data_IF_297591395437
#
_entry.id   IF_297591395437
#
_cell.length_a   1.000
_cell.length_b   1.000
_cell.length_c   1.000
_cell.angle_alpha   90.00
_cell.angle_beta   90.00
_cell.angle_gamma   90.00
#
_symmetry.space_group_name_H-M   'P 1'
#
loop_
_entity.id
_entity.type
_entity.pdbx_description
1 polymer ?
#
# COMPACT_ATOMS: atom_id res chain seq x y z
N UNK A 1 10.85 -12.28 -5.70
CA UNK A 1 10.45 -11.68 -4.65
C UNK A 1 10.09 -12.47 -3.41
N UNK A 2 9.47 -13.81 -3.75
CA UNK A 2 9.08 -15.08 -2.94
C UNK A 2 10.22 -15.38 -2.12
N UNK A 3 11.83 -15.23 -2.42
CA UNK A 3 12.65 -15.08 -1.81
C UNK A 3 12.81 -14.47 -0.89
N UNK A 4 12.78 -13.01 -0.92
CA UNK A 4 12.53 -11.73 0.01
C UNK A 4 11.54 -11.84 0.84
N UNK A 5 10.30 -12.42 0.91
CA UNK A 5 9.85 -12.55 1.85
C UNK A 5 10.32 -13.59 2.86
N UNK A 6 10.54 -14.52 2.51
CA UNK A 6 11.24 -15.63 3.43
C UNK A 6 12.39 -15.29 4.57
N UNK A 7 13.07 -14.15 4.13
CA UNK A 7 14.14 -13.46 4.97
C UNK A 7 13.35 -12.68 6.36
N UNK A 8 12.29 -12.88 6.89
CA UNK A 8 11.52 -12.08 7.69
C UNK A 8 11.75 -10.58 8.17
N UNK A 9 12.82 -9.87 7.55
CA UNK A 9 12.46 -8.74 7.57
C UNK A 9 11.69 -7.84 6.58
N UNK A 10 11.72 -6.35 7.44
CA UNK A 10 10.43 -5.33 6.61
C UNK A 10 11.53 -4.81 5.72
N UNK A 11 10.58 -4.79 4.50
CA UNK A 11 11.23 -4.34 2.97
C UNK A 11 10.43 -2.94 2.66
N UNK A 12 11.31 -2.15 2.27
CA UNK A 12 11.03 -0.80 1.56
C UNK A 12 11.01 -0.87 0.25
N UNK A 13 10.39 -0.79 -0.86
CA UNK A 13 10.01 -0.79 -2.14
C UNK A 13 9.63 0.30 -3.02
N UNK A 14 10.40 0.64 -3.56
CA UNK A 14 9.75 2.34 -4.83
C UNK A 14 10.10 1.52 -6.27
N UNK A 15 8.53 1.68 -6.73
CA UNK A 15 8.07 1.05 -7.82
C UNK A 15 8.34 2.45 -8.93
N UNK A 16 9.04 2.54 -9.91
CA UNK A 16 8.97 3.16 -10.97
C UNK A 16 9.60 2.67 -11.91
N UNK A 17 10.04 3.54 -13.04
CA UNK A 17 10.41 2.67 -14.59
C UNK A 17 11.62 3.03 -14.14
N UNK A 18 12.32 1.34 -13.48
CA UNK A 18 13.70 0.53 -13.96
C UNK A 18 13.90 -0.01 -15.06
N UNK A 19 14.31 0.59 -16.18
CA UNK A 19 15.83 0.38 -17.27
C UNK A 19 17.08 0.75 -17.41
N UNK A 20 17.86 -0.24 -17.24
CA UNK A 20 18.91 0.01 -17.17
C UNK A 20 19.97 -0.05 -18.90
N UNK A 21 19.16 -0.24 -19.70
CA UNK A 21 19.58 -0.64 -21.11
C UNK A 21 18.82 0.93 -21.69
N UNK A 22 17.61 0.71 -21.80
CA UNK A 22 17.07 2.63 -22.51
C UNK A 22 17.05 3.74 -21.68
N UNK A 23 16.78 3.32 -19.94
CA UNK A 23 16.84 4.76 -19.20
C UNK A 23 17.86 4.90 -18.15
N UNK A 24 18.92 4.02 -18.11
CA UNK A 24 19.77 4.28 -17.17
C UNK A 24 20.32 5.12 -16.31
N UNK A 25 20.25 6.46 -17.17
CA UNK A 25 20.08 7.93 -16.30
C UNK A 25 18.84 7.97 -15.16
N UNK A 26 17.83 7.92 -15.95
CA UNK A 26 16.16 7.93 -14.94
C UNK A 26 16.66 7.14 -13.91
N UNK A 27 17.04 5.76 -14.28
CA UNK A 27 16.80 4.34 -13.30
C UNK A 27 18.22 5.23 -12.05
N UNK A 28 19.14 5.75 -12.51
CA UNK A 28 20.27 5.42 -11.32
C UNK A 28 19.98 7.00 -10.31
N UNK A 29 19.21 8.11 -11.03
CA UNK A 29 18.47 8.76 -10.47
C UNK A 29 17.88 8.48 -9.31
N UNK A 30 17.14 8.08 -9.57
CA UNK A 30 15.68 7.58 -8.52
C UNK A 30 16.29 6.58 -7.42
N UNK A 31 17.37 5.41 -8.23
CA UNK A 31 18.05 4.84 -7.46
C UNK A 31 18.81 5.43 -6.24
N UNK A 32 19.53 5.80 -6.58
CA UNK A 32 20.51 7.13 -5.89
C UNK A 32 19.67 8.02 -4.57
N UNK A 33 18.58 8.24 -5.27
CA UNK A 33 17.80 9.31 -3.66
C UNK A 33 17.53 8.19 -3.03
N UNK A 34 16.67 7.10 -3.32
CA UNK A 34 16.38 5.92 -2.44
C UNK A 34 17.50 5.57 -1.42
N UNK A 35 18.93 5.01 -2.30
CA UNK A 35 20.23 5.26 -1.72
C UNK A 35 20.12 5.66 -0.16
N UNK A 36 20.67 7.06 -0.76
CA UNK A 36 20.34 8.15 0.30
C UNK A 36 19.23 8.10 1.55
N UNK A 37 18.67 7.52 1.41
CA UNK A 37 17.43 7.59 2.52
C UNK A 37 17.68 6.71 3.03
N UNK A 38 18.32 5.22 2.74
CA UNK A 38 18.60 3.56 2.89
C UNK A 38 19.28 3.78 3.69
N UNK A 39 20.71 4.50 3.77
CA UNK A 39 21.71 4.89 4.53
C UNK A 39 21.43 5.06 5.88
N UNK A 40 20.48 5.81 6.52
CA UNK A 40 20.25 6.33 7.42
C UNK A 40 19.36 5.19 8.51
N UNK A 41 18.69 4.45 7.77
CA UNK A 41 17.89 3.14 8.37
C UNK A 41 18.64 1.54 8.00
N UNK A 42 19.48 1.49 9.13
CA UNK A 42 20.75 0.26 8.35
C UNK A 42 19.78 -0.82 8.95
N UNK A 43 18.65 -1.25 9.35
CA UNK A 43 18.00 -2.11 10.13
C UNK A 43 16.67 -2.64 8.90
N UNK A 44 16.20 -2.09 8.22
CA UNK A 44 15.27 -2.02 7.04
C UNK A 44 16.26 -2.33 5.49
N UNK A 45 15.45 -3.33 4.66
CA UNK A 45 15.97 -3.70 3.72
C UNK A 45 15.12 -2.53 2.67
N UNK A 46 15.77 -2.20 1.86
CA UNK A 46 15.76 -1.16 0.64
C UNK A 46 15.70 -1.88 -0.52
N UNK A 47 14.79 -1.90 -1.11
CA UNK A 47 14.24 -2.37 -2.83
C UNK A 47 14.43 -1.43 -3.61
N UNK A 48 14.54 -1.59 -5.05
CA UNK A 48 14.00 -0.77 -6.37
C UNK A 48 12.94 -1.98 -7.41
N UNK A 49 12.03 -1.66 -8.12
CA UNK A 49 11.57 -2.57 -8.54
C UNK A 49 11.29 -1.58 -9.75
N UNK A 50 10.93 -2.22 -11.12
CA UNK A 50 10.53 -1.94 -12.57
C UNK A 50 8.85 -1.95 -12.16
N UNK A 51 8.20 -1.00 -12.09
CA UNK A 51 6.42 -0.50 -11.77
C UNK A 51 5.51 -1.61 -12.74
N UNK A 52 5.57 -1.75 -13.91
CA UNK A 52 5.41 -2.59 -15.05
C UNK A 52 6.03 -4.27 -14.82
N UNK A 53 6.83 -4.70 -14.48
CA UNK A 53 6.95 -6.24 -14.17
C UNK A 53 6.42 -7.02 -12.81
N UNK A 54 5.94 -5.28 -11.61
CA UNK A 54 5.81 -6.05 -10.12
C UNK A 54 4.20 -4.85 -10.25
N UNK A 55 3.16 -4.96 -11.78
CA UNK A 55 1.82 -4.39 -11.54
C UNK A 55 1.03 -5.43 -10.55
N UNK A 56 1.40 -6.06 -10.41
CA UNK A 56 0.42 -7.12 -9.49
C UNK A 56 0.10 -6.36 -8.09
N UNK A 57 1.46 -6.67 -7.48
CA UNK A 57 1.95 -6.34 -5.89
C UNK A 57 1.69 -4.68 -6.24
N UNK A 58 2.34 -4.12 -6.84
CA UNK A 58 1.89 -2.55 -6.76
C UNK A 58 0.01 -2.08 -6.95
N UNK A 59 -0.45 -3.10 -7.82
CA UNK A 59 -2.08 -3.33 -7.18
C UNK A 59 -1.91 -3.46 -5.70
N UNK A 60 -1.94 -4.59 -5.25
CA UNK A 60 -1.68 -5.22 -4.13
C UNK A 60 -1.96 -3.99 -2.93
N UNK A 61 -1.15 -3.27 -3.07
CA UNK A 61 -0.77 -2.21 -2.19
C UNK A 61 -1.63 -0.97 -2.10
N UNK A 62 -2.78 -1.02 -3.61
CA UNK A 62 -3.88 -0.42 -3.75
C UNK A 62 -3.08 1.00 -4.06
N UNK A 63 -2.11 1.46 -4.77
CA UNK A 63 -1.14 2.19 -5.17
C UNK A 63 -1.66 2.70 -6.68
N UNK A 64 -2.49 2.01 -6.94
CA UNK A 64 -3.28 2.16 -8.23
C UNK A 64 -2.09 2.14 -9.39
N UNK A 65 -2.58 2.45 -10.93
CA UNK A 65 -1.86 2.56 -12.25
C UNK A 65 -0.56 3.93 -11.73
N UNK A 66 0.53 3.37 -11.74
CA UNK A 66 1.68 4.72 -11.70
C UNK A 66 2.22 5.00 -12.49
N UNK A 67 1.37 6.42 -12.77
CA UNK A 67 1.07 6.95 -13.94
C UNK A 67 2.80 8.67 -13.49
N UNK A 68 3.33 8.62 -14.80
CA UNK A 68 4.24 9.30 -14.49
C UNK A 68 5.65 8.99 -13.88
N UNK A 69 6.91 9.97 -13.82
CA UNK A 69 8.11 9.45 -13.52
C UNK A 69 8.90 9.35 -12.04
N UNK A 70 7.81 9.54 -11.07
CA UNK A 70 8.30 9.68 -9.78
C UNK A 70 7.76 8.29 -8.97
N UNK A 71 8.95 7.76 -8.43
CA UNK A 71 8.67 6.64 -7.71
C UNK A 71 7.52 6.60 -6.75
N UNK A 72 6.64 5.01 -6.95
CA UNK A 72 6.02 5.25 -5.62
C UNK A 72 6.54 4.26 -4.55
N UNK A 73 6.03 4.67 -3.08
CA UNK A 73 7.21 3.53 -1.91
C UNK A 73 6.10 3.03 -1.34
N UNK A 74 6.49 1.46 -1.11
CA UNK A 74 5.57 0.86 -0.24
C UNK A 74 6.58 -0.23 0.57
N UNK A 75 5.90 -0.06 1.86
CA UNK A 75 6.94 -1.31 3.22
C UNK A 75 6.04 -2.17 3.18
N UNK A 76 6.21 -3.44 3.00
CA UNK A 76 6.01 -4.92 3.45
C UNK A 76 6.28 -5.03 4.93
N UNK A 77 5.79 -5.05 5.86
CA UNK A 77 6.35 -5.83 7.14
C UNK A 77 5.36 -7.44 7.04
N UNK A 78 6.03 -8.66 7.56
CA UNK A 78 5.54 -9.76 7.39
C UNK A 78 4.65 -10.35 5.82
N UNK A 79 3.80 -11.30 6.19
CA UNK A 79 3.08 -11.41 4.71
C UNK A 79 1.83 -10.59 5.07
N UNK A 80 1.71 -9.37 5.79
CA UNK A 80 -0.05 -9.25 5.51
C UNK A 80 -0.32 -7.41 5.67
N UNK A 81 1.16 -6.87 6.20
CA UNK A 81 1.09 -5.62 6.71
C UNK A 81 1.35 -5.02 5.45
N UNK A 82 0.77 -4.13 4.88
CA UNK A 82 1.82 -3.05 3.90
C UNK A 82 1.21 -1.64 3.98
N UNK A 83 1.98 -1.25 3.82
CA UNK A 83 2.21 0.38 4.06
C UNK A 83 2.22 1.26 2.73
N UNK A 84 2.24 2.69 2.87
CA UNK A 84 1.93 3.17 1.34
C UNK A 84 2.40 4.36 1.51
N UNK A 85 3.25 5.35 0.83
CA UNK A 85 3.80 6.58 0.93
C UNK A 85 2.07 7.49 -0.07
N UNK A 86 1.59 8.12 0.76
CA UNK A 86 0.58 9.00 -0.52
C UNK A 86 1.11 10.01 -0.50
N UNK A 87 2.29 10.69 -0.01
CA UNK A 87 2.74 11.57 -0.66
C UNK A 87 3.90 11.71 -1.89
N UNK A 88 3.58 12.44 -2.74
CA UNK A 88 4.46 12.95 -3.71
C UNK A 88 5.92 12.47 -3.33
N UNK A 89 6.42 11.89 -4.12
CA UNK A 89 7.83 11.51 -3.82
C UNK A 89 9.34 12.48 -3.60
N UNK A 90 9.48 12.54 -2.88
CA UNK A 90 10.97 13.56 -2.34
C UNK A 90 11.70 13.14 -1.35
N UNK A 91 12.79 13.71 -1.31
CA UNK A 91 14.00 12.67 -0.71
C UNK A 91 13.15 13.05 1.15
N UNK A 92 13.32 14.48 1.60
CA UNK A 92 12.14 14.68 2.82
C UNK A 92 11.33 13.66 2.78
N UNK A 93 10.09 13.77 2.18
CA UNK A 93 8.78 12.89 2.46
C UNK A 93 8.90 11.65 2.73
N UNK A 94 9.93 11.31 1.62
CA UNK A 94 10.42 9.59 1.64
C UNK A 94 11.49 9.18 3.29
N UNK A 95 12.05 10.09 3.61
CA UNK A 95 12.95 9.79 5.02
C UNK A 95 11.58 9.99 5.76
N UNK A 96 11.01 10.93 5.70
CA UNK A 96 9.72 11.09 6.96
C UNK A 96 8.69 10.15 6.97
N UNK A 97 8.74 9.40 6.16
CA UNK A 97 7.58 8.39 5.79
C UNK A 97 8.47 7.28 6.06
N UNK A 98 9.40 6.63 6.21
CA UNK A 98 10.17 5.69 6.92
C UNK A 98 10.57 5.90 8.25
N UNK A 99 10.82 7.52 8.83
CA UNK A 99 10.86 7.26 9.77
C UNK A 99 9.64 7.49 10.86
N UNK A 100 8.62 8.20 10.42
CA UNK A 100 6.85 7.64 10.63
C UNK A 100 6.77 5.97 10.85
N UNK A 101 6.87 5.35 9.74
CA UNK A 101 6.98 3.66 9.68
C UNK A 101 7.59 2.89 10.75
N UNK A 102 9.33 3.54 11.12
CA UNK A 102 10.04 2.77 12.36
C UNK A 102 9.13 3.46 13.68
N UNK A 103 9.35 4.55 13.66
CA UNK A 103 8.18 4.91 14.81
C UNK A 103 6.78 4.37 15.54
N UNK A 104 5.87 3.51 14.38
CA UNK A 104 5.00 3.23 14.22
C UNK A 104 4.05 4.04 14.29
N UNK A 105 4.07 4.86 13.76
CA UNK A 105 2.70 5.91 13.93
C UNK A 105 2.07 6.16 12.42
N UNK A 106 2.49 4.84 11.25
CA UNK A 106 1.70 4.69 10.64
C UNK A 106 0.56 4.27 10.88
N UNK A 107 -0.31 3.83 10.08
CA UNK A 107 -1.74 2.81 10.26
C UNK A 107 -1.39 1.42 8.85
N UNK A 108 -1.43 0.60 9.11
CA UNK A 108 -1.46 -0.19 7.81
C UNK A 108 -2.02 -0.14 6.61
N UNK A 109 -2.29 0.57 5.53
CA UNK A 109 -2.94 0.72 4.40
C UNK A 109 -3.75 -0.64 3.83
N UNK A 110 -5.29 -0.01 4.06
CA UNK A 110 -6.22 -1.55 3.71
C UNK A 110 -6.53 -0.92 1.95
N UNK A 111 -6.80 -2.08 1.66
CA UNK A 111 -7.66 -1.96 0.44
C UNK A 111 -9.17 -1.58 0.61
N UNK A 112 -9.91 -1.11 0.96
CA UNK A 112 -11.04 -0.20 0.99
C UNK A 112 -11.91 0.35 -0.09
N UNK A 113 -13.19 0.67 -0.44
CA UNK A 113 -13.72 1.28 -1.09
C UNK A 113 -13.97 2.34 -0.59
N UNK A 114 -14.42 3.70 -0.54
CA UNK A 114 -14.88 4.67 0.33
C UNK A 114 -16.09 4.94 1.37
N UNK A 115 -16.34 4.79 2.54
CA UNK A 115 -17.43 4.77 2.84
C UNK A 115 -18.39 5.61 2.26
N UNK A 116 -19.25 5.28 1.52
CA UNK A 116 -20.71 6.34 1.13
C UNK A 116 -21.30 7.06 2.11
N UNK A 117 -21.35 8.45 1.40
CA UNK A 117 -21.36 9.66 2.39
C UNK A 117 -22.96 9.17 2.62
N UNK A 118 -24.10 8.95 2.26
CA UNK A 118 -25.29 8.41 2.43
C UNK A 118 -25.31 7.25 2.47
N UNK A 119 -25.76 6.60 3.82
CA UNK A 119 -26.50 5.18 4.05
C UNK A 119 -28.40 4.97 4.37
N UNK A 120 -28.75 4.03 3.38
CA UNK A 120 -30.07 3.89 4.15
C UNK A 120 -30.66 2.97 5.11
N UNK A 121 -31.70 2.04 5.20
CA UNK A 121 -31.40 0.80 6.16
C UNK A 121 -30.52 -0.06 6.35
N UNK A 122 -30.03 -0.28 4.84
CA UNK A 122 -28.75 -1.20 4.40
C UNK A 122 -27.67 -0.34 4.42
N UNK A 123 -26.91 -0.86 5.19
CA UNK A 123 -25.27 -0.22 5.47
C UNK A 123 -24.37 -1.06 4.76
N UNK A 124 -23.47 -0.27 3.83
CA UNK A 124 -22.55 -0.78 2.97
C UNK A 124 -21.11 -0.81 4.22
N UNK A 125 -20.48 -2.15 4.36
CA UNK A 125 -19.71 -2.04 5.06
C UNK A 125 -18.55 -2.25 3.82
N UNK A 126 -17.72 -1.36 4.08
CA UNK A 126 -16.00 -1.71 3.23
C UNK A 126 -15.13 -1.62 4.75
N UNK A 127 -13.73 -2.13 4.25
CA UNK A 127 -12.57 -2.46 5.37
C UNK A 127 -12.59 -1.41 6.24
N UNK A 128 -13.01 -0.20 5.82
CA UNK A 128 -12.70 1.29 6.54
C UNK A 128 -13.73 1.33 7.79
N UNK A 129 -14.61 0.99 7.83
CA UNK A 129 -15.86 1.21 8.70
C UNK A 129 -16.49 -0.11 9.00
N UNK A 130 -15.72 -1.15 8.94
CA UNK A 130 -16.08 -2.83 8.94
C UNK A 130 -15.98 -2.72 10.98
N UNK A 131 -15.33 -2.89 11.13
CA UNK A 131 -15.51 -2.86 12.65
C UNK A 131 -16.12 -2.40 13.25
N UNK A 132 -16.18 -0.91 12.89
CA UNK A 132 -17.22 0.12 14.09
C UNK A 132 -19.01 -0.65 13.36
N UNK A 133 -19.07 -0.95 12.12
CA UNK A 133 -20.49 -1.36 12.17
C UNK A 133 -21.04 -2.35 12.70
N UNK A 134 -20.10 -3.56 12.61
CA UNK A 134 -20.18 -5.08 12.95
C UNK A 134 -19.70 -5.25 14.36
N UNK A 135 -18.80 -5.48 14.69
CA UNK A 135 -18.32 -5.76 15.76
C UNK A 135 -18.57 -4.73 17.49
N UNK A 136 -17.92 -3.62 16.80
CA UNK A 136 -18.63 -2.36 17.72
C UNK A 136 -19.87 -1.66 18.00
N UNK A 137 -20.69 -2.27 16.45
CA UNK A 137 -21.97 -1.69 16.95
C UNK A 137 -22.79 -2.23 18.33
N UNK A 138 -22.89 -3.43 18.39
CA UNK A 138 -23.31 -3.27 20.02
C UNK A 138 -24.75 -4.34 19.69
N UNK A 139 -24.86 -4.99 18.02
CA UNK A 139 -26.03 -5.25 17.60
C UNK A 139 -25.59 -6.51 16.92
N UNK A 140 -26.56 -7.57 16.82
CA UNK A 140 -26.64 -8.43 15.69
C UNK A 140 -26.56 -7.79 14.15
N UNK A 141 -25.90 -8.41 13.25
CA UNK A 141 -25.61 -8.18 12.08
C UNK A 141 -25.80 -9.32 11.00
N UNK A 142 -26.85 -8.98 10.42
CA UNK A 142 -27.11 -9.92 8.55
C UNK A 142 -26.29 -9.31 7.91
N UNK A 143 -25.09 -10.50 7.79
CA UNK A 143 -23.69 -9.73 6.29
C UNK A 143 -24.94 -10.42 4.67
N UNK A 144 -24.51 -10.09 4.22
CA UNK A 144 -24.91 -10.46 2.71
C UNK A 144 -23.83 -9.55 1.84
N UNK A 145 -22.81 -11.21 1.39
CA UNK A 145 -21.60 -11.08 0.37
C UNK A 145 -22.12 -10.66 -1.21
N UNK A 146 -22.29 -9.38 -1.85
CA UNK A 146 -22.56 -9.33 -3.13
C UNK A 146 -21.40 -9.80 -4.00
N UNK A 147 -21.26 -10.70 -4.53
CA UNK A 147 -20.26 -10.96 -5.62
C UNK A 147 -20.38 -10.85 -7.01
N UNK A 148 -20.65 -8.94 -7.35
CA UNK A 148 -20.72 -8.25 -8.83
C UNK A 148 -19.86 -8.93 -9.31
N UNK A 149 -19.77 -9.34 -10.69
CA UNK A 149 -18.76 -9.08 -11.79
C UNK A 149 -17.59 -8.32 -12.13
N UNK A 150 -18.27 -7.06 -11.57
CA UNK A 150 -17.57 -5.83 -11.36
C UNK A 150 -17.23 -5.03 -10.10
N UNK A 151 -17.20 -5.69 -8.96
CA UNK A 151 -16.91 -4.97 -7.79
C UNK A 151 -16.60 -6.67 -6.54
N UNK A 152 -15.62 -6.68 -6.17
CA UNK A 152 -15.20 -8.21 -5.59
C UNK A 152 -14.68 -7.52 -3.83
N UNK A 153 -15.45 -6.62 -4.06
CA UNK A 153 -15.60 -5.93 -1.99
C UNK A 153 -16.54 -5.16 -1.67
N UNK A 154 -17.85 -5.38 -1.92
CA UNK A 154 -19.21 -4.47 -1.56
C UNK A 154 -19.87 -5.84 -1.07
N UNK A 155 -19.95 -5.37 0.14
CA UNK A 155 -20.54 -5.93 1.57
C UNK A 155 -22.06 -5.37 1.79
N UNK A 156 -23.05 -5.89 1.92
CA UNK A 156 -24.41 -5.08 2.06
C UNK A 156 -25.12 -5.76 2.87
N UNK A 157 -25.42 -5.04 4.00
CA UNK A 157 -26.04 -5.00 5.30
C UNK A 157 -27.50 -4.82 5.49
N UNK A 158 -28.67 -6.10 6.12
CA UNK A 158 -29.96 -5.66 6.92
C UNK A 158 -29.85 -5.60 7.85
N UNK A 159 -30.31 -4.86 8.96
CA UNK A 159 -30.84 -5.10 9.78
C UNK A 159 -31.61 -4.87 10.18
#
# INVERSE_FOLDING_TARGET
MDNAKEFGRNFVIAYYDVDYVKNAKGTNYWRNRVMKVAKNFPSLTFAVSNKDDFMQEVNEFGIGMITGDKPKVGVFEGKSKKFVMEDEFSVDAFEKFVQDYTDGKLEPHLKSEDVPESQGNVKVAVAKNFDELIFNSGKDALIGRLSSLFSPFAYQYCT
#
